data_IF_459927172913
#
_entry.id   IF_459927172913
#
_cell.length_a   1.000
_cell.length_b   1.000
_cell.length_c   1.000
_cell.angle_alpha   90.00
_cell.angle_beta   90.00
_cell.angle_gamma   90.00
#
_symmetry.space_group_name_H-M   'P 1'
#
loop_
_entity.id
_entity.type
_entity.pdbx_description
1 polymer ?
#
# COMPACT_ATOMS: atom_id res chain seq x y z
N UNK A 1 13.01 2.40 16.41
CA UNK A 1 12.91 1.83 15.12
C UNK A 1 11.23 1.94 14.51
N UNK A 2 11.43 2.28 12.90
CA UNK A 2 9.89 2.58 12.34
C UNK A 2 9.95 1.31 11.61
N UNK A 3 8.87 1.14 12.03
CA UNK A 3 8.02 -0.14 11.41
C UNK A 3 6.85 0.36 10.22
N UNK A 4 6.56 -0.51 9.32
CA UNK A 4 5.15 -0.61 8.54
C UNK A 4 4.13 -1.80 8.95
N UNK A 5 3.23 -1.99 9.12
CA UNK A 5 2.01 -2.70 9.29
C UNK A 5 1.08 -2.66 8.27
N UNK A 6 0.04 -3.85 8.15
CA UNK A 6 -1.39 -4.18 7.81
C UNK A 6 -1.66 -5.24 7.62
N UNK A 7 -2.99 -5.59 7.15
CA UNK A 7 -3.73 -6.61 7.51
C UNK A 7 -3.65 -7.39 5.49
N UNK A 8 -4.20 -8.57 5.54
CA UNK A 8 -4.96 -9.06 3.93
C UNK A 8 -5.31 -10.36 4.31
N UNK A 9 -6.59 -10.27 3.11
CA UNK A 9 -7.08 -11.53 3.64
C UNK A 9 -6.72 -12.39 1.96
N UNK A 10 -7.07 -13.64 2.51
CA UNK A 10 -6.45 -14.89 1.29
C UNK A 10 -7.34 -16.20 1.51
N UNK A 11 -7.81 -16.44 0.28
CA UNK A 11 -8.40 -17.51 0.56
C UNK A 11 -7.57 -18.86 -0.06
N UNK A 12 -8.03 -19.60 0.95
CA UNK A 12 -6.86 -21.45 0.82
C UNK A 12 -7.66 -22.80 0.39
N UNK A 13 -7.22 -23.56 0.12
CA UNK A 13 -8.08 -24.71 -0.20
C UNK A 13 -8.22 -25.54 1.43
N UNK A 14 -9.23 -25.96 1.21
CA UNK A 14 -10.16 -26.22 2.99
C UNK A 14 -9.29 -27.77 3.03
N UNK A 15 -9.06 -28.00 3.99
CA UNK A 15 -8.17 -29.50 4.97
C UNK A 15 -10.33 -29.94 5.45
N UNK A 16 -9.52 -31.36 5.07
CA UNK A 16 -10.49 -32.42 5.22
C UNK A 16 -11.05 -32.93 7.24
N UNK A 17 -9.27 -32.36 7.51
CA UNK A 17 -9.68 -32.39 9.16
C UNK A 17 -10.75 -32.12 10.22
N UNK A 18 -11.48 -32.76 10.61
CA UNK A 18 -12.40 -32.35 11.72
C UNK A 18 -11.99 -31.11 12.58
N UNK A 19 -13.00 -29.65 12.71
CA UNK A 19 -12.89 -29.06 13.66
C UNK A 19 -13.65 -29.50 14.72
N UNK A 20 -13.16 -29.09 16.01
CA UNK A 20 -14.42 -28.72 17.02
C UNK A 20 -15.07 -28.09 17.19
N UNK A 21 -15.67 -26.92 16.30
CA UNK A 21 -17.37 -26.53 15.92
C UNK A 21 -17.73 -26.75 14.55
N UNK A 22 -18.99 -27.11 13.99
CA UNK A 22 -19.28 -27.23 12.58
C UNK A 22 -19.28 -25.90 11.78
N UNK A 23 -19.37 -24.67 12.24
CA UNK A 23 -18.85 -23.54 11.51
C UNK A 23 -17.59 -23.21 11.22
N UNK A 24 -17.23 -23.77 11.99
CA UNK A 24 -15.43 -23.31 11.65
C UNK A 24 -14.63 -23.73 10.33
N UNK A 25 -13.64 -23.02 9.39
CA UNK A 25 -14.01 -23.27 8.51
C UNK A 25 -11.90 -22.58 8.96
N UNK A 26 -11.25 -23.43 8.07
CA UNK A 26 -9.75 -22.99 7.22
C UNK A 26 -10.07 -22.08 5.92
N UNK A 27 -11.21 -22.21 5.06
CA UNK A 27 -11.03 -21.86 3.89
C UNK A 27 -10.36 -20.35 3.50
N UNK A 28 -10.37 -19.77 4.76
CA UNK A 28 -10.07 -18.25 4.55
C UNK A 28 -8.78 -18.15 5.34
N UNK A 29 -7.91 -17.34 5.55
CA UNK A 29 -6.84 -17.25 5.96
C UNK A 29 -7.05 -15.08 5.86
N UNK A 30 -6.86 -14.91 7.62
CA UNK A 30 -6.13 -13.34 7.62
C UNK A 30 -5.36 -13.38 8.59
N UNK A 31 -4.36 -12.48 8.18
CA UNK A 31 -2.95 -12.32 8.32
C UNK A 31 -2.81 -10.46 8.24
N UNK A 32 -2.12 -10.36 9.88
CA UNK A 32 -1.62 -9.05 10.12
C UNK A 32 0.02 -8.96 10.09
N UNK A 33 0.78 -8.18 9.43
CA UNK A 33 2.15 -8.51 9.23
C UNK A 33 2.67 -7.24 9.49
N UNK A 34 3.99 -6.92 10.01
CA UNK A 34 4.72 -6.13 9.51
C UNK A 34 6.20 -6.06 9.53
N UNK A 35 6.76 -5.00 9.05
CA UNK A 35 8.11 -5.30 8.39
C UNK A 35 9.13 -4.13 9.41
N UNK A 36 10.44 -4.24 9.89
CA UNK A 36 11.19 -3.08 9.99
C UNK A 36 11.37 -2.62 9.13
N UNK A 37 11.54 -0.89 9.21
CA UNK A 37 12.04 -0.33 7.57
C UNK A 37 13.54 0.73 7.90
N UNK A 38 13.51 1.26 9.24
CA UNK A 38 14.59 1.85 9.34
C UNK A 38 14.62 1.75 10.73
N UNK A 39 16.18 2.11 11.48
CA UNK A 39 16.38 2.18 12.72
C UNK A 39 17.10 3.60 12.68
N UNK A 40 16.71 4.42 13.47
CA UNK A 40 17.32 5.93 13.85
C UNK A 40 17.97 6.28 15.26
N UNK A 41 18.90 7.34 14.98
CA UNK A 41 19.36 7.60 16.83
C UNK A 41 18.99 9.22 16.40
N UNK A 42 18.41 9.21 17.60
CA UNK A 42 17.96 10.56 17.90
C UNK A 42 18.77 11.87 18.53
N UNK A 43 19.61 11.13 19.07
CA UNK A 43 20.89 11.80 20.14
C UNK A 43 21.36 12.97 19.26
N UNK A 44 22.06 12.56 18.42
CA UNK A 44 22.32 13.56 17.56
C UNK A 44 23.01 13.47 15.98
N UNK A 45 21.91 14.58 15.41
CA UNK A 45 21.65 15.10 13.83
C UNK A 45 20.95 13.65 12.97
N UNK A 46 19.82 13.02 13.89
CA UNK A 46 18.98 11.40 13.50
C UNK A 46 19.83 10.79 12.68
N UNK A 47 20.50 10.42 13.27
CA UNK A 47 22.00 9.59 11.82
C UNK A 47 21.25 7.83 12.08
N UNK A 48 20.75 7.81 10.67
CA UNK A 48 20.06 6.45 10.72
C UNK A 48 21.25 5.28 11.06
N UNK A 49 21.08 4.08 11.59
CA UNK A 49 21.85 3.05 12.15
C UNK A 49 21.67 1.69 11.24
N UNK A 50 20.08 1.42 10.42
CA UNK A 50 19.86 0.67 10.08
C UNK A 50 19.20 0.96 9.18
N UNK A 51 19.00 0.87 7.63
CA UNK A 51 17.69 0.46 6.67
C UNK A 51 17.76 -0.95 6.30
N UNK A 52 16.41 -1.23 5.80
CA UNK A 52 16.33 -2.41 5.44
C UNK A 52 16.62 -1.78 3.85
N UNK A 53 17.02 -3.28 3.28
CA UNK A 53 18.20 -2.91 1.67
C UNK A 53 17.15 -3.05 0.57
N UNK A 54 15.76 -4.08 1.30
CA UNK A 54 14.94 -4.31 0.46
C UNK A 54 13.31 -3.91 1.25
N UNK A 55 12.52 -3.13 1.93
CA UNK A 55 11.53 -3.25 2.33
C UNK A 55 10.16 -3.43 2.03
N UNK A 56 10.59 -3.76 0.44
CA UNK A 56 9.19 -4.63 -0.14
C UNK A 56 9.52 -6.28 -0.09
N UNK A 57 10.70 -6.69 0.07
CA UNK A 57 10.72 -7.87 0.32
C UNK A 57 10.12 -8.80 1.34
N UNK A 58 9.81 -9.94 1.14
CA UNK A 58 8.91 -11.16 1.98
C UNK A 58 9.46 -11.34 3.42
N UNK A 59 11.00 -11.17 2.52
CA UNK A 59 11.85 -12.07 3.58
C UNK A 59 11.90 -10.83 5.32
N UNK A 60 11.65 -9.75 5.07
CA UNK A 60 11.56 -8.87 5.89
C UNK A 60 10.21 -8.90 7.14
N UNK A 61 9.35 -9.59 6.25
CA UNK A 61 7.96 -9.51 6.55
C UNK A 61 7.64 -10.69 7.78
N UNK A 62 7.45 -9.98 8.78
CA UNK A 62 6.74 -10.82 10.01
C UNK A 62 5.59 -10.90 10.19
N UNK A 63 5.11 -12.08 10.50
CA UNK A 63 3.61 -11.99 11.48
C UNK A 63 3.59 -11.70 13.08
N UNK A 64 2.01 -11.28 12.79
CA UNK A 64 2.22 -10.46 14.09
C UNK A 64 0.46 -11.85 14.67
N UNK A 65 0.21 -11.93 13.54
CA UNK A 65 -1.40 -12.78 13.96
C UNK A 65 -1.73 -13.46 12.81
N UNK A 66 -2.39 -14.37 12.58
CA UNK A 66 -2.76 -15.37 11.70
C UNK A 66 -4.09 -15.62 12.56
N UNK A 67 -5.18 -15.77 11.39
CA UNK A 67 -6.78 -16.31 11.87
C UNK A 67 -7.33 -16.84 11.00
N UNK A 68 -7.81 -18.19 11.10
CA UNK A 68 -9.00 -18.56 9.85
C UNK A 68 -10.05 -18.10 9.70
N UNK A 69 -10.36 -17.10 8.97
CA UNK A 69 -11.47 -16.16 9.08
C UNK A 69 -11.65 -15.47 7.94
N UNK A 70 -12.85 -15.65 7.51
CA UNK A 70 -13.09 -14.77 5.92
C UNK A 70 -12.83 -13.38 6.02
N UNK A 71 -11.89 -12.63 5.45
CA UNK A 71 -11.93 -10.84 5.39
C UNK A 71 -12.96 -10.36 5.16
N UNK A 72 -13.74 -9.77 6.03
CA UNK A 72 -15.08 -8.89 6.42
C UNK A 72 -14.91 -7.38 7.19
N UNK A 73 -15.04 -6.61 6.68
CA UNK A 73 -15.23 -5.21 7.43
C UNK A 73 -15.28 -4.87 9.06
N UNK A 74 -15.94 -6.30 9.54
CA UNK A 74 -15.92 -6.01 10.55
C UNK A 74 -14.66 -6.65 11.27
N UNK A 75 -14.26 -8.00 11.28
CA UNK A 75 -13.35 -8.46 11.70
C UNK A 75 -12.26 -7.54 11.65
N UNK A 76 -11.46 -7.11 9.82
CA UNK A 76 -10.97 -6.41 9.78
C UNK A 76 -10.75 -4.90 10.52
N UNK A 77 -11.94 -4.37 10.82
CA UNK A 77 -11.72 -3.26 11.94
C UNK A 77 -11.58 -3.86 13.53
N UNK A 78 -12.14 -4.75 13.99
CA UNK A 78 -12.02 -5.87 15.19
C UNK A 78 -10.57 -5.84 15.30
N UNK A 79 -9.84 -6.27 14.61
CA UNK A 79 -8.30 -6.89 14.22
C UNK A 79 -7.60 -5.64 14.37
N UNK A 80 -7.97 -4.66 13.50
CA UNK A 80 -6.85 -3.48 13.33
C UNK A 80 -7.17 -2.72 14.70
N UNK A 81 -8.31 -2.45 15.26
CA UNK A 81 -8.53 -2.16 16.63
C UNK A 81 -7.52 -2.79 17.83
N UNK A 82 -7.33 -4.15 17.96
CA UNK A 82 -6.41 -4.77 18.68
C UNK A 82 -5.44 -4.52 18.54
N UNK A 83 -4.78 -4.20 17.23
CA UNK A 83 -3.15 -4.31 16.90
C UNK A 83 -3.18 -2.39 17.41
N UNK A 84 -4.19 -1.79 17.13
CA UNK A 84 -3.80 -0.47 17.21
C UNK A 84 -3.89 -0.31 18.91
N UNK A 85 -4.44 -1.10 19.86
CA UNK A 85 -4.54 -0.68 21.20
C UNK A 85 -3.04 -1.28 21.61
N UNK A 86 -2.49 -2.47 21.31
CA UNK A 86 -0.98 -3.23 21.86
C UNK A 86 -0.44 -2.23 21.50
N UNK A 87 -0.13 -1.71 20.06
CA UNK A 87 0.71 -0.61 19.50
C UNK A 87 0.75 0.73 20.68
N UNK A 88 -0.35 1.28 21.29
CA UNK A 88 -0.42 2.12 22.26
C UNK A 88 0.42 1.88 23.55
N UNK A 89 0.22 0.65 23.66
CA UNK A 89 1.30 -0.21 25.31
C UNK A 89 2.60 -0.69 24.95
N UNK A 90 2.82 -0.11 24.08
CA UNK A 90 4.47 -0.76 23.36
C UNK A 90 5.07 0.05 24.57
N UNK A 91 6.04 -0.46 25.09
CA UNK A 91 7.04 -0.31 25.89
C UNK A 91 8.45 -0.32 24.78
N UNK A 92 9.64 0.75 25.55
CA UNK A 92 10.82 0.49 24.26
C UNK A 92 11.16 -0.95 24.95
N UNK A 93 12.17 -1.58 24.29
CA UNK A 93 12.72 -2.22 24.27
C UNK A 93 14.40 -2.42 24.56
N UNK A 94 14.33 -2.59 25.57
CA UNK A 94 16.04 -2.56 26.54
C UNK A 94 16.07 -3.51 25.48
N UNK A 95 17.78 -3.41 25.14
CA UNK A 95 19.12 -4.56 24.28
C UNK A 95 20.02 -3.75 25.09
N UNK A 96 21.29 -5.13 25.48
CA UNK A 96 22.27 -4.89 26.30
C UNK A 96 23.31 -4.97 25.26
N UNK A 97 24.30 -4.06 25.05
CA UNK A 97 25.41 -4.47 23.91
C UNK A 97 26.74 -3.87 24.47
N UNK A 98 27.64 -4.60 24.84
CA UNK A 98 28.93 -4.21 25.58
C UNK A 98 28.65 -4.10 26.73
N UNK A 99 27.62 -4.26 27.47
CA UNK A 99 27.87 -3.50 29.24
C UNK A 99 27.16 -2.22 28.74
N UNK A 100 26.31 -2.05 27.82
CA UNK A 100 25.36 -0.57 27.74
C UNK A 100 24.20 -0.89 27.25
N UNK A 101 23.18 -0.29 28.05
CA UNK A 101 21.43 -0.22 27.34
C UNK A 101 21.20 0.55 26.87
N UNK A 102 20.61 0.18 25.73
CA UNK A 102 19.86 1.40 25.09
C UNK A 102 18.75 0.29 24.87
N UNK A 103 17.61 1.45 24.35
CA UNK A 103 16.08 1.55 24.68
C UNK A 103 15.64 1.96 23.54
N UNK A 104 15.24 1.09 22.70
CA UNK A 104 14.48 1.32 21.62
C UNK A 104 13.33 1.28 21.11
N UNK A 105 12.39 2.85 21.18
CA UNK A 105 11.28 3.01 20.53
C UNK A 105 10.79 2.73 19.74
N UNK A 106 9.71 1.86 19.57
CA UNK A 106 9.00 1.83 18.36
C UNK A 106 7.71 2.43 17.81
N UNK A 107 7.26 3.01 16.22
CA UNK A 107 7.25 3.24 15.81
C UNK A 107 6.08 2.98 14.59
N UNK A 108 5.51 2.56 14.93
CA UNK A 108 4.01 1.80 13.75
C UNK A 108 3.53 2.69 12.74
N UNK A 109 3.80 2.19 11.64
CA UNK A 109 2.83 3.15 10.58
C UNK A 109 1.89 2.04 9.62
N UNK A 110 0.31 2.33 9.78
CA UNK A 110 -0.39 0.92 8.88
C UNK A 110 -0.15 1.62 7.89
N UNK A 111 0.58 1.27 6.34
CA UNK A 111 0.50 1.27 5.49
C UNK A 111 0.42 0.41 3.95
N UNK A 112 0.01 -0.84 4.78
CA UNK A 112 0.26 -2.36 3.86
C UNK A 112 -1.11 -2.64 3.89
N UNK A 113 -1.62 -2.02 3.49
CA UNK A 113 -3.30 -2.30 3.23
C UNK A 113 -3.77 -1.72 2.17
N UNK A 114 -5.12 -2.37 1.89
CA UNK A 114 -5.31 -2.16 0.57
C UNK A 114 -6.32 -1.56 0.27
N UNK A 115 -6.89 -0.62 -0.56
CA UNK A 115 -8.00 -0.08 -1.08
C UNK A 115 -8.98 0.17 -0.13
N UNK A 116 -9.89 -1.42 0.16
CA UNK A 116 -10.90 -1.82 0.87
C UNK A 116 -11.02 -1.63 2.19
N UNK A 117 -9.71 -2.25 2.68
CA UNK A 117 -9.18 -2.32 4.50
C UNK A 117 -9.46 -0.72 4.62
N UNK A 118 -8.98 0.15 3.49
CA UNK A 118 -8.89 1.99 4.01
C UNK A 118 -10.22 2.64 3.47
N UNK A 119 -11.08 1.80 2.89
CA UNK A 119 -12.14 2.49 2.97
C UNK A 119 -13.09 1.58 3.99
N UNK A 120 -13.08 0.60 4.64
CA UNK A 120 -13.42 -0.20 5.86
C UNK A 120 -12.92 0.98 6.77
N UNK A 121 -12.04 1.27 7.18
CA UNK A 121 -11.41 1.98 8.26
C UNK A 121 -11.75 3.86 7.83
N UNK A 122 -12.27 4.20 6.92
CA UNK A 122 -12.90 5.68 6.96
C UNK A 122 -14.45 5.54 6.31
N UNK A 123 -14.91 4.67 6.90
CA UNK A 123 -16.18 4.40 6.67
C UNK A 123 -17.00 4.96 5.32
N UNK A 124 -15.82 4.36 4.64
CA UNK A 124 -16.47 4.77 3.29
C UNK A 124 -16.82 3.55 2.18
N UNK A 125 -18.05 3.62 2.22
CA UNK A 125 -19.34 2.61 1.74
C UNK A 125 -18.68 2.12 0.25
N UNK A 126 -18.62 2.94 -0.50
CA UNK A 126 -18.28 2.85 -1.92
C UNK A 126 -17.14 2.91 -2.39
N UNK A 127 -16.27 1.46 -3.05
CA UNK A 127 -14.84 1.47 -3.28
C UNK A 127 -14.56 2.72 -4.67
N UNK A 128 -15.78 2.82 -5.46
CA UNK A 128 -15.81 3.94 -6.11
C UNK A 128 -15.54 5.18 -5.58
N UNK A 129 -15.61 5.86 -4.54
CA UNK A 129 -15.49 6.78 -3.36
C UNK A 129 -13.83 7.29 -3.16
N UNK A 130 -13.27 8.21 -3.23
CA UNK A 130 -12.00 8.26 -2.61
C UNK A 130 -12.45 8.65 -1.20
N UNK A 131 -11.68 7.75 0.06
CA UNK A 131 -11.08 7.68 1.13
C UNK A 131 -10.95 9.00 1.61
N UNK A 132 -10.28 10.05 0.58
CA UNK A 132 -9.65 10.63 1.22
C UNK A 132 -10.28 12.25 1.51
N UNK A 133 -11.05 12.20 0.23
CA UNK A 133 -11.68 13.75 0.29
C UNK A 133 -13.31 13.38 -0.30
N UNK A 134 -13.64 12.19 -0.11
CA UNK A 134 -15.59 11.60 -0.17
C UNK A 134 -15.85 11.79 -1.82
N UNK A 135 -15.11 12.44 -2.42
CA UNK A 135 -15.27 12.29 -4.19
C UNK A 135 -16.06 10.82 -4.68
N UNK A 136 -17.13 11.46 -5.05
CA UNK A 136 -17.58 10.06 -5.80
C UNK A 136 -16.81 9.69 -7.31
N UNK A 137 -17.49 8.62 -7.97
CA UNK A 137 -17.60 8.52 -9.03
C UNK A 137 -17.45 9.69 -10.50
N UNK A 138 -18.87 10.12 -10.28
CA UNK A 138 -19.52 10.87 -10.44
C UNK A 138 -19.09 12.18 -9.67
N UNK A 139 -18.13 12.40 -9.28
CA UNK A 139 -16.67 13.38 -9.22
C UNK A 139 -15.29 13.33 -9.15
N UNK A 140 -14.95 11.86 -10.12
CA UNK A 140 -13.47 11.91 -10.86
C UNK A 140 -13.33 12.23 -12.04
N UNK A 141 -13.90 12.78 -12.92
CA UNK A 141 -14.24 13.34 -13.91
C UNK A 141 -15.31 14.36 -14.30
N UNK A 142 -16.66 13.63 -14.19
CA UNK A 142 -17.04 12.85 -13.15
C UNK A 142 -18.40 11.91 -13.98
N UNK A 143 -17.29 10.46 -13.39
CA UNK A 143 -17.43 9.01 -13.90
C UNK A 143 -19.00 8.56 -13.81
N UNK A 144 -19.04 6.90 -14.90
CA UNK A 144 -18.85 6.17 -14.88
C UNK A 144 -18.86 5.07 -16.23
N UNK A 145 -17.79 3.85 -16.38
CA UNK A 145 -17.29 2.54 -16.09
C UNK A 145 -16.23 1.69 -15.94
N UNK A 146 -15.88 0.84 -14.99
CA UNK A 146 -15.21 0.25 -14.83
C UNK A 146 -14.50 -1.64 -15.05
N UNK A 147 -13.17 -2.01 -15.29
CA UNK A 147 -13.46 -3.22 -15.64
C UNK A 147 -11.79 -3.86 -14.42
N UNK A 148 -12.01 -4.57 -14.18
CA UNK A 148 -10.96 -5.74 -13.10
C UNK A 148 -9.50 -6.08 -14.32
N UNK A 149 -8.68 -6.19 -13.15
CA UNK A 149 -7.93 -6.67 -13.78
C UNK A 149 -7.15 -7.77 -12.63
N UNK A 150 -6.68 -8.73 -13.25
CA UNK A 150 -5.69 -10.10 -13.12
C UNK A 150 -4.25 -10.11 -12.27
N UNK A 151 -4.05 -10.88 -11.46
CA UNK A 151 -2.56 -11.06 -11.23
C UNK A 151 -1.32 -11.25 -11.94
N UNK A 152 -1.66 -11.01 -12.97
CA UNK A 152 -0.55 -11.13 -14.20
C UNK A 152 -0.32 -9.78 -14.49
N UNK A 153 -0.95 -8.32 -14.03
CA UNK A 153 -0.97 -7.35 -14.83
C UNK A 153 0.50 -6.58 -14.35
N UNK A 154 0.58 -7.17 -12.97
CA UNK A 154 2.20 -5.91 -12.46
C UNK A 154 3.02 -6.07 -13.79
N UNK A 155 3.48 -6.91 -14.09
CA UNK A 155 4.30 -7.67 -15.01
C UNK A 155 4.06 -6.85 -16.68
N UNK A 156 2.55 -6.97 -17.04
CA UNK A 156 2.03 -6.64 -18.15
C UNK A 156 1.91 -4.91 -17.96
N UNK A 157 2.16 -4.18 -16.42
CA UNK A 157 2.03 -2.97 -16.06
C UNK A 157 3.20 -2.18 -17.07
N UNK A 158 4.13 -3.07 -16.12
CA UNK A 158 5.68 -2.81 -16.27
C UNK A 158 6.23 -2.07 -18.02
N UNK A 159 5.52 -3.73 -18.66
CA UNK A 159 6.07 -4.15 -20.50
C UNK A 159 4.91 -2.76 -20.50
N UNK A 160 3.85 -2.08 -20.12
CA UNK A 160 2.78 -1.48 -21.27
C UNK A 160 3.76 -0.03 -20.71
N UNK A 161 4.44 0.37 -19.93
CA UNK A 161 5.52 1.93 -19.76
C UNK A 161 6.49 1.66 -20.27
N UNK A 162 7.03 0.64 -20.44
CA UNK A 162 8.01 0.50 -20.88
C UNK A 162 8.62 1.62 -22.50
N UNK A 163 7.47 0.95 -23.31
CA UNK A 163 7.43 1.76 -24.09
C UNK A 163 6.35 2.73 -24.47
N UNK A 164 6.55 4.01 -24.30
CA UNK A 164 5.24 4.48 -24.29
C UNK A 164 4.61 5.14 -25.93
N UNK A 165 5.65 4.63 -26.95
CA UNK A 165 5.28 5.70 -28.15
C UNK A 165 4.54 4.26 -28.59
N UNK A 166 4.93 3.05 -28.60
CA UNK A 166 4.40 1.59 -28.99
C UNK A 166 3.18 1.78 -27.96
N UNK A 167 2.83 1.75 -26.78
CA UNK A 167 1.99 1.57 -26.28
C UNK A 167 0.97 2.73 -26.74
N UNK A 168 0.95 4.07 -27.41
CA UNK A 168 0.20 5.26 -28.07
C UNK A 168 0.10 4.57 -29.09
N UNK A 169 0.79 4.13 -29.93
CA UNK A 169 0.34 3.55 -31.15
C UNK A 169 -0.67 2.77 -31.19
N UNK A 170 -0.19 1.61 -30.40
CA UNK A 170 -1.60 0.74 -30.71
C UNK A 170 -2.91 0.72 -30.07
N UNK A 171 -3.03 1.73 -28.75
CA UNK A 171 -4.21 2.41 -28.06
C UNK A 171 -5.31 3.65 -27.91
N UNK A 172 -4.22 4.36 -29.34
CA UNK A 172 -4.60 5.30 -29.85
C UNK A 172 -4.81 6.75 -28.60
N UNK A 173 -4.23 6.43 -27.36
CA UNK A 173 -3.86 7.70 -26.50
C UNK A 173 -2.50 8.30 -26.47
N UNK A 174 -2.85 9.54 -26.19
CA UNK A 174 -1.61 10.62 -26.63
C UNK A 174 -0.54 10.04 -25.80
N UNK A 175 0.40 9.96 -26.55
CA UNK A 175 2.09 10.02 -26.39
C UNK A 175 1.90 10.10 -24.93
N UNK A 176 1.99 11.92 -24.98
CA UNK A 176 2.86 12.36 -23.63
C UNK A 176 1.94 12.37 -22.26
N UNK A 177 0.64 11.83 -22.53
CA UNK A 177 -0.11 11.49 -21.32
C UNK A 177 0.62 9.79 -21.02
N UNK A 178 0.94 8.93 -21.71
CA UNK A 178 1.69 7.66 -21.19
C UNK A 178 2.49 8.38 -20.57
N UNK A 179 3.43 8.76 -21.38
CA UNK A 179 4.78 9.15 -20.80
C UNK A 179 4.72 9.97 -19.33
N UNK A 180 3.77 11.25 -19.07
CA UNK A 180 3.92 11.45 -18.13
C UNK A 180 3.23 10.77 -16.81
N UNK A 181 2.83 9.64 -16.97
CA UNK A 181 2.01 9.01 -16.14
C UNK A 181 2.82 7.70 -15.84
N UNK A 182 4.01 7.28 -16.68
CA UNK A 182 5.19 6.67 -16.27
C UNK A 182 6.28 7.50 -15.63
N UNK A 183 6.34 8.66 -15.66
CA UNK A 183 7.61 9.30 -15.00
C UNK A 183 6.90 9.41 -13.32
N UNK A 184 5.53 9.80 -13.19
CA UNK A 184 5.26 9.73 -12.03
C UNK A 184 4.94 8.39 -11.15
N UNK A 185 4.71 7.03 -12.31
CA UNK A 185 4.42 5.91 -11.66
C UNK A 185 5.88 5.56 -11.06
N UNK A 186 7.12 5.98 -11.45
CA UNK A 186 8.65 5.53 -11.61
C UNK A 186 8.66 6.14 -10.47
N UNK A 187 8.64 7.63 -10.43
CA UNK A 187 8.25 8.39 -9.17
C UNK A 187 8.22 7.86 -7.97
N UNK A 188 6.95 7.54 -7.52
CA UNK A 188 6.38 7.01 -6.68
C UNK A 188 7.11 5.82 -6.31
N UNK A 189 7.19 4.99 -6.83
CA UNK A 189 8.31 3.81 -6.57
C UNK A 189 9.57 3.99 -6.72
N UNK A 190 10.06 4.51 -6.89
CA UNK A 190 11.43 4.70 -6.81
C UNK A 190 12.23 4.53 -5.50
N UNK A 191 11.63 5.00 -4.50
CA UNK A 191 12.13 4.44 -2.94
C UNK A 191 13.07 5.77 -2.43
N UNK A 192 13.22 6.78 -3.10
CA UNK A 192 13.97 8.05 -2.88
C UNK A 192 13.15 9.59 -1.95
N UNK A 193 13.71 10.56 -1.83
CA UNK A 193 12.92 11.73 -1.07
C UNK A 193 12.72 12.19 -2.59
N UNK A 194 11.22 12.41 -2.63
CA UNK A 194 10.84 13.30 -3.93
C UNK A 194 10.84 14.50 -3.45
N UNK A 195 10.84 15.64 -4.40
CA UNK A 195 11.21 17.11 -4.42
C UNK A 195 9.09 17.47 -4.26
N UNK A 196 8.57 18.17 -3.31
CA UNK A 196 7.42 17.65 -3.46
C UNK A 196 6.20 19.27 -4.38
N UNK A 197 7.32 19.72 -4.39
CA UNK A 197 6.39 20.73 -5.70
C UNK A 197 6.80 21.07 -7.13
N UNK A 198 8.19 20.29 -7.22
CA UNK A 198 8.15 19.87 -8.38
C UNK A 198 7.46 18.54 -8.86
N UNK A 199 6.74 17.52 -7.85
CA UNK A 199 5.99 16.59 -8.21
C UNK A 199 4.73 17.11 -8.33
N UNK A 200 4.35 18.07 -7.40
CA UNK A 200 2.22 18.62 -7.68
C UNK A 200 2.53 19.52 -8.83
N UNK A 201 3.35 20.04 -9.12
CA UNK A 201 3.69 21.01 -10.65
C UNK A 201 3.72 20.02 -11.49
N UNK A 202 3.91 18.99 -11.69
CA UNK A 202 4.33 18.01 -12.91
C UNK A 202 2.67 17.19 -12.29
N UNK A 203 2.19 16.84 -11.53
CA UNK A 203 1.03 16.13 -11.35
C UNK A 203 -0.57 16.79 -11.64
N UNK A 204 -0.10 18.28 -11.10
CA UNK A 204 -0.87 18.70 -11.75
C UNK A 204 -1.68 19.45 -13.43
N UNK A 205 -0.21 19.86 -13.90
CA UNK A 205 -0.02 19.84 -15.38
C UNK A 205 -0.44 18.31 -16.26
N UNK A 206 -0.37 17.32 -15.66
CA UNK A 206 -0.97 15.96 -16.00
C UNK A 206 -1.97 15.88 -15.42
N UNK A 207 -2.72 15.88 -14.82
CA UNK A 207 -4.76 15.91 -15.00
C UNK A 207 -5.05 17.10 -15.85
N UNK A 208 -4.47 18.27 -15.52
CA UNK A 208 -5.18 19.42 -16.84
C UNK A 208 -4.94 18.58 -18.00
N UNK A 209 -4.02 18.11 -18.48
CA UNK A 209 -3.91 17.50 -20.19
C UNK A 209 -4.28 16.36 -20.33
N UNK A 210 -4.93 15.80 -19.21
CA UNK A 210 -6.43 14.34 -19.13
C UNK A 210 -7.13 14.56 -19.07
N UNK A 211 -7.82 16.26 -18.25
CA UNK A 211 -9.13 16.79 -18.67
C UNK A 211 -9.34 17.28 -19.83
N UNK A 212 -8.16 17.43 -21.25
CA UNK A 212 -8.31 18.40 -22.03
C UNK A 212 -8.47 17.84 -23.06
N UNK A 213 -7.57 16.55 -23.25
CA UNK A 213 -7.64 15.32 -24.15
C UNK A 213 -8.64 14.46 -23.99
N UNK A 214 -9.13 14.25 -22.82
CA UNK A 214 -10.38 13.09 -22.50
C UNK A 214 -11.32 13.96 -21.53
N UNK A 215 -11.84 15.01 -22.12
CA UNK A 215 -13.47 15.15 -21.25
C UNK A 215 -14.40 14.37 -20.81
N UNK A 216 -14.38 13.28 -22.11
CA UNK A 216 -15.58 12.15 -22.04
C UNK A 216 -15.39 10.93 -20.93
N UNK A 217 -13.97 10.91 -20.93
CA UNK A 217 -13.70 9.97 -20.10
C UNK A 217 -13.30 10.40 -18.44
N UNK A 218 -13.71 10.25 -17.46
CA UNK A 218 -13.58 10.28 -15.83
C UNK A 218 -12.44 9.82 -15.85
N UNK A 219 -11.64 10.02 -14.46
CA UNK A 219 -10.08 10.02 -13.99
C UNK A 219 -10.82 8.87 -12.63
N UNK A 220 -10.04 7.40 -12.71
CA UNK A 220 -10.23 6.63 -11.60
C UNK A 220 -9.86 7.06 -10.51
N UNK A 221 -10.29 6.77 -9.25
CA UNK A 221 -9.80 7.39 -8.18
C UNK A 221 -8.41 6.99 -7.36
N UNK A 222 -7.89 6.00 -8.15
CA UNK A 222 -6.44 5.67 -7.70
C UNK A 222 -5.88 6.73 -8.86
N UNK A 223 -5.91 6.89 -9.97
CA UNK A 223 -5.16 8.31 -10.72
C UNK A 223 -5.51 9.95 -10.29
N UNK A 224 -6.99 9.97 -9.67
CA UNK A 224 -6.87 11.23 -8.63
C UNK A 224 -5.88 11.38 -7.54
N UNK A 225 -6.46 10.26 -6.44
CA UNK A 225 -5.29 10.53 -5.64
C UNK A 225 -3.82 10.35 -6.08
N UNK A 226 -3.37 9.82 -7.19
CA UNK A 226 -2.24 10.19 -7.51
C UNK A 226 -1.54 11.33 -7.93
N UNK A 227 -2.57 12.04 -8.73
CA UNK A 227 -2.78 13.52 -9.64
C UNK A 227 -2.98 14.65 -8.36
N UNK A 228 -3.94 14.69 -7.71
CA UNK A 228 -4.22 15.31 -6.73
C UNK A 228 -4.01 15.53 -5.21
N UNK A 229 -3.81 14.34 -4.82
CA UNK A 229 -3.42 13.99 -3.63
C UNK A 229 -2.21 13.43 -3.22
N UNK A 230 -1.95 13.10 -4.69
CA UNK A 230 0.11 12.34 -4.53
C UNK A 230 0.94 13.25 -3.38
N UNK A 231 1.24 14.77 -3.96
CA UNK A 231 1.83 15.71 -3.04
C UNK A 231 1.47 15.87 -1.99
N UNK A 232 0.56 16.06 -1.19
CA UNK A 232 0.28 16.11 -0.23
C UNK A 232 0.47 14.84 0.81
N UNK A 233 0.32 13.06 0.18
CA UNK A 233 0.78 12.56 0.81
C UNK A 233 1.94 12.13 0.88
N UNK A 234 2.95 12.72 -0.13
CA UNK A 234 4.51 12.64 -0.20
C UNK A 234 4.80 13.52 1.14
N UNK A 235 4.24 14.43 1.21
CA UNK A 235 4.60 15.47 2.46
C UNK A 235 4.57 15.56 3.55
N UNK A 236 3.62 14.42 4.13
CA UNK A 236 3.31 13.68 5.14
C UNK A 236 3.72 12.53 5.18
N UNK A 237 4.87 11.70 4.36
CA UNK A 237 5.09 10.18 4.55
C UNK A 237 6.35 10.67 5.67
N UNK A 238 6.72 9.91 6.16
CA UNK A 238 7.97 9.31 7.67
C UNK A 238 9.07 8.88 6.12
N UNK A 239 8.41 8.30 5.59
CA UNK A 239 9.56 7.83 4.77
C UNK A 239 9.18 8.07 3.04
N UNK A 240 10.29 7.57 2.28
CA UNK A 240 9.82 7.40 0.64
C UNK A 240 8.65 7.08 0.53
N UNK A 241 7.82 6.94 0.06
CA UNK A 241 6.27 5.93 -0.51
C UNK A 241 6.89 5.03 -1.28
N UNK A 242 7.47 4.77 -1.94
CA UNK A 242 7.94 2.91 -2.42
C UNK A 242 8.48 2.54 -1.57
N UNK A 243 9.23 3.03 -0.20
CA UNK A 243 9.81 2.29 0.77
C UNK A 243 8.11 1.96 2.21
N UNK A 244 6.87 2.58 1.66
CA UNK A 244 5.15 2.18 2.46
C UNK A 244 4.58 1.29 1.24
N UNK A 245 4.80 0.67 0.51
CA UNK A 245 3.90 -0.28 -0.29
C UNK A 245 3.83 -1.21 0.16
N UNK A 246 2.53 -2.09 0.43
CA UNK A 246 1.46 -3.13 0.31
C UNK A 246 2.26 -4.51 -0.45
N UNK A 247 2.58 -4.07 -1.49
CA UNK A 247 2.73 -5.46 -2.42
C UNK A 247 3.15 -7.02 -1.74
N UNK A 248 3.37 -7.09 -0.54
CA UNK A 248 4.09 -8.51 -0.07
C UNK A 248 3.43 -9.32 1.41
N UNK A 249 2.07 -8.73 1.55
CA UNK A 249 1.52 -8.86 2.37
C UNK A 249 0.82 -10.59 1.22
N UNK A 250 0.18 -9.85 0.17
CA UNK A 250 -0.34 -11.08 -0.89
C UNK A 250 0.80 -11.32 -1.63
N UNK A 251 2.13 -11.13 -1.23
CA UNK A 251 3.12 -12.61 -1.48
C UNK A 251 3.81 -13.08 -0.53
N UNK A 252 3.20 -13.45 0.47
CA UNK A 252 3.51 -14.20 1.57
C UNK A 252 2.86 -15.94 1.05
N UNK A 253 2.03 -15.79 0.15
CA UNK A 253 0.97 -16.69 -0.34
C UNK A 253 1.90 -17.75 -0.59
N UNK A 254 2.92 -17.64 -0.89
CA UNK A 254 4.13 -19.33 -1.49
C UNK A 254 4.24 -20.09 -0.15
N UNK A 255 3.23 -19.93 1.09
CA UNK A 255 4.01 -20.95 1.88
C UNK A 255 3.13 -22.16 1.55
N UNK A 256 2.66 -22.47 0.88
CA UNK A 256 1.97 -23.84 0.14
C UNK A 256 2.55 -24.51 -1.01
N UNK A 257 3.61 -24.30 -1.73
CA UNK A 257 4.18 -24.92 -3.03
C UNK A 257 5.54 -25.09 -2.66
N UNK A 258 5.97 -25.84 -1.05
CA UNK A 258 7.40 -26.32 -0.92
C UNK A 258 7.44 -27.36 0.17
N UNK A 259 6.48 -28.31 -0.20
CA UNK A 259 6.35 -29.79 0.75
C UNK A 259 6.30 -30.86 -0.25
#
# INVERSE_FOLDING_TARGET
MICKWGCDGSQQSQYKQKFDNEVDSDANIFQICFVPVRLVCRKNNEKVLWECPTPSSPRWCRPIRFCFVKETTNITNDEINYVKKHINTLIATEVDIHGKKFFIKHKFIMTMVDGKVCNAVTGTTSTSRCYICGATSKEFNKLDHKRDISFEATEFCRRFFENPKLASKITGISYDLIFRLKVILETISSGYSIDVQKYEDYALATARLYVELYPWHPMTPTLHKVLIHGAVIIKNALLPIGQLSEERIKKKKDVDTTA
#
